data_IF_640662345790
#
_entry.id   IF_640662345790
#
_cell.length_a   1.000
_cell.length_b   1.000
_cell.length_c   1.000
_cell.angle_alpha   90.00
_cell.angle_beta   90.00
_cell.angle_gamma   90.00
#
_symmetry.space_group_name_H-M   'P 1'
#
loop_
_entity.id
_entity.type
_entity.pdbx_description
1 polymer ?
#
# COMPACT_ATOMS: atom_id res chain seq x y z
N UNK A 1 18.44 23.35 -14.42
CA UNK A 1 18.14 24.83 -13.19
C UNK A 1 17.29 23.54 -12.16
N UNK A 2 18.28 22.36 -11.69
CA UNK A 2 17.02 21.36 -10.95
C UNK A 2 17.71 21.89 -9.90
N UNK A 3 17.30 22.52 -8.96
CA UNK A 3 17.42 22.46 -7.46
C UNK A 3 16.78 21.50 -6.50
N UNK A 4 17.45 20.16 -6.86
CA UNK A 4 16.86 18.93 -5.68
C UNK A 4 16.60 19.20 -4.65
N UNK A 5 16.38 20.28 -3.81
CA UNK A 5 16.32 20.03 -2.28
C UNK A 5 15.22 18.97 -2.13
N UNK A 6 16.39 17.09 -1.85
CA UNK A 6 15.65 16.19 -1.35
C UNK A 6 15.19 16.62 -0.07
N UNK A 7 13.39 16.96 -0.29
CA UNK A 7 12.95 17.69 0.86
C UNK A 7 12.76 16.53 2.21
N UNK A 8 13.52 17.00 3.13
CA UNK A 8 14.00 16.17 4.35
C UNK A 8 12.54 15.90 5.12
N UNK A 9 11.74 15.06 5.12
CA UNK A 9 10.15 14.98 5.74
C UNK A 9 10.73 13.90 6.95
N UNK A 10 9.59 14.32 8.18
CA UNK A 10 9.62 13.39 9.54
C UNK A 10 9.06 12.47 9.02
N UNK A 11 9.17 11.12 9.73
CA UNK A 11 8.87 9.91 9.04
C UNK A 11 8.71 9.57 10.51
N UNK A 12 7.58 9.04 11.09
CA UNK A 12 7.27 8.25 12.11
C UNK A 12 6.05 7.40 11.95
N UNK A 13 5.92 6.14 12.95
CA UNK A 13 4.69 5.37 13.45
C UNK A 13 3.69 5.91 14.15
N UNK A 14 2.31 5.47 13.63
CA UNK A 14 1.45 6.23 14.65
C UNK A 14 1.37 6.37 15.94
N UNK A 15 2.35 4.81 16.82
CA UNK A 15 2.55 4.56 17.75
C UNK A 15 3.59 6.18 18.49
N UNK A 16 4.88 6.32 17.87
CA UNK A 16 5.62 7.35 17.79
C UNK A 16 5.25 8.73 17.89
N UNK A 17 4.42 9.29 16.66
CA UNK A 17 3.59 9.86 16.84
C UNK A 17 2.58 10.60 17.73
N UNK A 18 1.51 9.41 18.12
CA UNK A 18 1.30 9.61 19.69
C UNK A 18 1.93 9.76 21.13
N UNK A 19 2.95 8.93 21.12
CA UNK A 19 4.21 9.45 22.11
C UNK A 19 4.91 10.44 21.76
N UNK A 20 5.13 11.18 20.98
CA UNK A 20 5.62 12.64 21.01
C UNK A 20 4.76 13.62 21.20
N UNK A 21 3.73 13.24 20.55
CA UNK A 21 2.66 14.67 20.97
C UNK A 21 2.38 14.37 22.46
N UNK A 22 2.14 13.04 23.23
CA UNK A 22 1.91 13.19 24.79
C UNK A 22 2.90 13.97 25.63
N UNK A 23 4.47 13.06 24.82
CA UNK A 23 5.31 13.74 25.70
C UNK A 23 5.55 15.95 25.31
N UNK A 24 5.02 15.97 24.29
CA UNK A 24 4.98 17.43 23.70
C UNK A 24 4.16 18.15 24.52
N UNK A 25 2.72 18.10 24.59
CA UNK A 25 1.61 18.26 25.70
C UNK A 25 1.89 18.29 26.89
N UNK A 26 2.34 17.04 27.56
CA UNK A 26 2.93 17.14 29.10
C UNK A 26 3.90 18.17 29.14
N UNK A 27 5.39 18.70 28.29
CA UNK A 27 6.27 19.29 28.46
C UNK A 27 5.64 20.99 28.31
N UNK A 28 4.09 20.90 27.35
CA UNK A 28 3.96 22.39 27.22
C UNK A 28 3.37 22.80 28.80
N UNK A 29 2.30 21.60 29.16
CA UNK A 29 1.70 22.32 30.78
C UNK A 29 2.54 22.21 31.62
N UNK A 30 3.58 21.90 32.14
CA UNK A 30 4.95 22.27 32.66
C UNK A 30 5.12 24.23 32.27
N UNK A 31 5.03 24.59 30.95
CA UNK A 31 5.74 25.90 30.72
C UNK A 31 3.92 26.53 31.04
N UNK A 32 3.25 25.85 30.95
CA UNK A 32 1.92 26.78 31.15
C UNK A 32 1.70 27.21 32.95
N UNK A 33 1.71 26.23 33.81
CA UNK A 33 2.01 26.37 34.90
C UNK A 33 2.84 26.90 35.49
N UNK A 34 4.01 27.27 35.05
CA UNK A 34 5.50 28.28 35.46
C UNK A 34 5.00 29.40 35.26
N UNK A 35 4.36 30.09 34.14
CA UNK A 35 4.07 31.12 33.58
C UNK A 35 3.09 32.09 34.77
N UNK A 36 3.44 33.08 35.09
CA UNK A 36 2.88 34.22 35.98
C UNK A 36 2.34 34.95 35.31
N UNK A 37 1.41 35.31 35.41
CA UNK A 37 0.41 36.65 34.57
C UNK A 37 1.29 38.13 35.09
N UNK A 38 1.88 38.63 34.24
CA UNK A 38 2.52 39.79 33.75
C UNK A 38 1.49 41.03 33.52
N UNK A 39 2.01 42.27 33.59
CA UNK A 39 0.99 43.39 33.03
C UNK A 39 1.42 43.49 32.02
N UNK A 40 2.29 43.19 31.12
CA UNK A 40 2.17 43.30 29.68
C UNK A 40 1.36 42.66 28.66
N UNK A 41 0.95 43.47 27.71
CA UNK A 41 -0.04 42.93 26.71
C UNK A 41 0.86 41.69 25.94
N UNK A 42 0.67 40.58 26.26
CA UNK A 42 1.40 39.41 25.62
C UNK A 42 0.41 38.16 25.56
N UNK A 43 0.28 37.08 24.61
CA UNK A 43 -0.55 36.26 24.45
C UNK A 43 0.05 35.38 25.37
N UNK A 44 -0.45 34.44 26.05
CA UNK A 44 -0.36 33.99 27.13
C UNK A 44 0.17 32.12 26.27
N UNK A 45 1.49 31.37 27.02
CA UNK A 45 1.70 29.89 26.56
C UNK A 45 0.35 29.42 26.07
N UNK A 46 0.36 28.53 25.29
CA UNK A 46 -0.54 27.38 24.88
C UNK A 46 -0.07 26.31 24.34
N UNK A 47 -0.95 25.50 24.12
CA UNK A 47 -0.80 24.19 23.66
C UNK A 47 -1.87 24.28 22.27
N UNK A 48 -1.52 23.73 21.23
CA UNK A 48 -2.24 24.19 19.92
C UNK A 48 -2.67 22.80 19.72
N UNK A 49 -2.87 21.20 20.50
CA UNK A 49 -3.15 20.18 20.13
C UNK A 49 -1.87 19.93 19.23
N UNK A 50 -0.94 20.37 18.94
CA UNK A 50 -0.08 19.60 18.37
C UNK A 50 1.70 20.34 18.52
N UNK A 51 1.64 21.60 19.18
CA UNK A 51 2.77 22.26 19.92
C UNK A 51 2.62 22.93 20.48
N UNK A 52 3.84 23.25 21.20
CA UNK A 52 4.01 24.32 22.35
C UNK A 52 3.84 25.91 22.04
N UNK A 53 3.59 26.99 22.32
CA UNK A 53 3.54 27.98 21.68
C UNK A 53 3.92 28.74 23.48
N UNK A 54 5.13 29.25 22.65
CA UNK A 54 5.78 30.46 23.90
C UNK A 54 4.71 31.68 23.96
N UNK A 55 5.32 32.51 25.01
CA UNK A 55 4.57 34.03 25.33
C UNK A 55 4.93 34.73 23.96
N UNK A 56 4.33 35.67 23.87
CA UNK A 56 4.23 36.05 22.32
C UNK A 56 3.84 37.88 22.80
N UNK A 57 4.30 38.44 22.43
CA UNK A 57 4.08 40.25 22.03
C UNK A 57 2.98 40.51 21.34
N UNK A 58 1.99 41.15 21.92
CA UNK A 58 1.07 41.54 21.09
C UNK A 58 1.16 42.34 19.92
N UNK A 59 0.01 41.69 18.82
CA UNK A 59 0.68 42.65 17.75
C UNK A 59 1.70 41.63 17.05
N UNK A 60 2.59 40.94 17.51
CA UNK A 60 3.45 40.06 16.51
C UNK A 60 2.93 38.53 16.52
N UNK A 61 3.72 38.02 15.66
CA UNK A 61 3.68 36.52 15.05
C UNK A 61 5.00 35.90 15.86
N UNK A 62 4.63 34.64 16.54
CA UNK A 62 5.60 33.57 16.91
C UNK A 62 5.57 32.37 16.20
N UNK A 63 7.22 32.01 15.40
CA UNK A 63 7.44 30.89 14.36
C UNK A 63 8.14 30.61 15.00
N UNK A 64 7.99 29.01 15.38
CA UNK A 64 8.71 27.31 15.52
C UNK A 64 9.13 27.13 14.36
N UNK A 65 10.40 26.18 14.52
CA UNK A 65 10.10 24.83 13.25
C UNK A 65 9.91 23.56 13.84
N UNK A 66 8.71 23.03 12.62
CA UNK A 66 7.99 21.99 12.23
C UNK A 66 8.37 21.04 13.50
N UNK A 67 7.49 20.58 14.25
CA UNK A 67 7.79 19.21 15.52
C UNK A 67 8.36 17.87 14.52
N UNK A 68 9.22 17.76 15.15
CA UNK A 68 10.07 16.32 14.65
C UNK A 68 9.44 14.91 15.36
N UNK A 69 7.48 15.13 15.34
CA UNK A 69 7.04 13.66 15.94
C UNK A 69 5.83 13.70 15.39
N UNK A 70 5.54 14.67 14.27
CA UNK A 70 3.85 14.24 12.81
C UNK A 70 4.73 13.61 11.56
N UNK A 71 4.52 12.80 11.74
CA UNK A 71 4.47 11.53 10.24
C UNK A 71 4.01 13.04 9.20
N UNK A 72 4.92 12.95 7.96
CA UNK A 72 4.93 13.36 6.77
C UNK A 72 5.87 15.49 6.84
N UNK A 73 5.93 15.88 7.98
CA UNK A 73 6.22 16.96 8.46
C UNK A 73 7.50 17.64 8.11
N UNK A 74 7.65 18.52 7.15
CA UNK A 74 8.90 19.20 6.53
C UNK A 74 9.76 19.30 7.94
N UNK A 75 11.46 19.24 7.60
CA UNK A 75 12.39 19.06 9.11
C UNK A 75 12.56 20.84 9.39
N UNK A 76 12.80 21.01 8.26
CA UNK A 76 13.23 22.30 7.65
C UNK A 76 12.43 23.59 7.77
N UNK A 77 10.56 22.98 7.82
CA UNK A 77 9.58 24.11 7.76
C UNK A 77 9.21 25.17 8.99
N UNK A 78 8.96 25.94 9.12
CA UNK A 78 8.48 27.04 9.95
C UNK A 78 6.74 26.82 10.06
N UNK A 79 6.16 26.47 11.30
CA UNK A 79 5.18 27.28 11.95
C UNK A 79 5.07 28.58 12.29
N UNK A 80 3.60 29.43 12.26
CA UNK A 80 3.71 30.56 12.38
C UNK A 80 2.06 30.67 13.05
N UNK A 81 1.89 31.46 14.45
CA UNK A 81 0.74 31.76 14.96
C UNK A 81 0.48 33.22 14.90
N UNK A 82 -0.38 33.86 14.98
CA UNK A 82 -0.57 35.33 15.03
C UNK A 82 -0.70 36.14 16.81
N UNK A 83 -0.27 36.88 17.14
CA UNK A 83 -1.45 37.03 18.36
C UNK A 83 -1.03 38.81 18.18
N UNK A 84 -2.76 38.68 18.39
CA UNK A 84 -3.51 39.84 18.26
C UNK A 84 -3.41 41.02 19.06
N UNK A 85 -3.06 42.14 18.74
CA UNK A 85 -3.29 43.21 19.80
C UNK A 85 -3.76 43.67 20.70
N UNK A 86 -4.82 42.52 20.85
CA UNK A 86 -5.27 42.65 22.44
C UNK A 86 -5.15 41.45 23.54
N UNK A 87 -3.85 40.89 22.93
CA UNK A 87 -3.15 40.35 23.97
C UNK A 87 -3.98 38.44 23.46
N UNK A 88 -4.62 38.48 22.91
CA UNK A 88 -5.07 37.19 22.66
C UNK A 88 -4.45 36.67 21.20
N UNK A 89 -4.80 35.00 21.22
CA UNK A 89 -3.94 34.17 20.02
C UNK A 89 -5.01 34.88 19.25
N UNK A 90 -4.64 34.19 17.63
CA UNK A 90 -5.51 34.58 16.40
C UNK A 90 -6.78 33.49 16.57
N UNK A 91 -7.39 34.19 15.95
CA UNK A 91 -8.99 32.89 15.88
C UNK A 91 -9.64 33.31 14.32
N UNK A 92 -9.19 32.17 14.04
CA UNK A 92 -9.90 32.22 12.14
C UNK A 92 -11.28 32.47 12.25
N UNK A 93 -11.86 33.42 11.01
CA UNK A 93 -13.25 33.57 11.98
C UNK A 93 -13.94 32.79 10.98
N UNK A 94 -13.70 32.18 10.18
CA UNK A 94 -14.49 30.82 9.64
C UNK A 94 -15.04 29.33 10.27
N UNK A 95 -13.51 28.83 11.14
CA UNK A 95 -13.97 27.83 12.49
C UNK A 95 -14.05 28.60 13.53
N UNK A 96 -14.27 29.48 14.00
CA UNK A 96 -14.19 30.23 15.63
C UNK A 96 -13.54 29.76 16.55
N UNK A 97 -12.44 28.80 15.90
CA UNK A 97 -10.82 28.45 16.66
C UNK A 97 -9.62 29.34 16.42
N UNK A 98 -8.91 29.23 17.49
CA UNK A 98 -7.51 29.38 17.32
C UNK A 98 -6.87 28.84 16.68
N UNK A 99 -6.11 29.53 15.49
CA UNK A 99 -5.30 29.16 14.23
C UNK A 99 -4.15 28.72 14.04
N UNK A 100 -2.98 27.95 13.40
CA UNK A 100 -1.65 27.92 13.10
C UNK A 100 -1.62 28.06 11.76
N UNK A 101 -0.43 28.67 11.40
CA UNK A 101 -0.35 28.31 10.28
C UNK A 101 0.77 27.48 10.01
N UNK A 102 0.12 26.09 9.32
CA UNK A 102 1.06 24.99 9.21
C UNK A 102 1.59 24.72 7.69
N UNK A 103 1.39 25.59 6.40
CA UNK A 103 1.58 25.47 5.17
C UNK A 103 3.08 25.36 4.95
N UNK A 104 4.12 25.52 5.63
CA UNK A 104 5.32 25.33 5.26
C UNK A 104 5.67 23.82 5.89
N UNK A 105 5.37 23.33 6.47
CA UNK A 105 5.45 21.82 7.42
C UNK A 105 4.89 20.81 6.48
N UNK A 106 3.84 21.23 5.58
CA UNK A 106 3.40 20.04 4.91
C UNK A 106 4.47 19.93 3.28
N UNK A 107 4.75 18.91 3.17
CA UNK A 107 6.16 18.73 1.62
C UNK A 107 4.45 19.21 0.26
N UNK A 108 5.43 19.52 -0.62
CA UNK A 108 4.44 19.47 -1.71
C UNK A 108 3.89 18.04 -2.29
N UNK A 109 2.68 18.12 -2.17
CA UNK A 109 1.44 17.01 -2.69
C UNK A 109 1.62 16.61 -3.88
N UNK A 110 2.25 17.86 -4.57
CA UNK A 110 2.37 16.89 -6.33
C UNK A 110 2.80 15.78 -6.97
N UNK A 111 3.73 15.91 -6.08
CA UNK A 111 4.60 14.32 -6.45
C UNK A 111 3.95 13.25 -5.53
N UNK A 112 3.12 13.51 -4.45
CA UNK A 112 2.62 11.96 -4.08
C UNK A 112 1.16 11.82 -5.06
N UNK A 113 0.44 13.02 -5.44
CA UNK A 113 -0.49 12.78 -6.49
C UNK A 113 0.02 12.07 -7.56
N UNK A 114 1.18 12.80 -8.41
CA UNK A 114 1.63 11.83 -9.69
C UNK A 114 2.28 10.34 -9.55
N UNK A 115 2.74 9.95 -8.57
CA UNK A 115 3.15 8.71 -8.08
C UNK A 115 1.62 7.82 -7.34
N UNK A 116 0.71 8.01 -6.78
CA UNK A 116 -0.52 7.85 -7.11
C UNK A 116 -0.83 7.77 -7.91
N UNK A 117 -1.44 8.62 -8.99
CA UNK A 117 -1.95 8.34 -10.15
C UNK A 117 -1.24 7.37 -11.36
N UNK A 118 0.25 6.99 -10.99
CA UNK A 118 1.04 6.04 -11.73
C UNK A 118 0.71 4.86 -11.20
N UNK A 119 0.42 4.64 -9.67
CA UNK A 119 0.24 3.58 -9.17
C UNK A 119 -1.46 3.09 -9.50
N UNK A 120 -2.15 3.85 -9.22
CA UNK A 120 -3.52 3.45 -10.18
C UNK A 120 -3.65 2.75 -11.58
N UNK A 121 -2.99 3.52 -12.43
CA UNK A 121 -2.51 2.90 -13.84
C UNK A 121 -2.05 1.87 -13.74
N UNK A 122 -1.03 1.58 -13.12
CA UNK A 122 -0.34 0.15 -13.16
C UNK A 122 -1.60 -0.90 -12.41
N UNK A 123 -2.19 -0.34 -12.15
CA UNK A 123 -3.77 -1.33 -10.79
C UNK A 123 -4.86 -1.82 -11.55
N UNK A 124 -5.11 -0.48 -12.55
CA UNK A 124 -6.30 -0.83 -13.49
C UNK A 124 -5.59 -1.74 -14.74
N UNK A 125 -4.28 -1.92 -15.31
CA UNK A 125 -3.71 -2.69 -15.94
C UNK A 125 -3.88 -3.69 -15.66
N UNK A 126 -3.41 -4.30 -14.36
CA UNK A 126 -3.18 -5.12 -14.14
C UNK A 126 -4.91 -6.24 -13.60
N UNK A 127 -5.70 -5.62 -13.00
CA UNK A 127 -6.93 -6.20 -12.54
C UNK A 127 -7.62 -6.67 -13.98
N UNK A 128 -7.69 -5.47 -15.11
CA UNK A 128 -8.30 -5.53 -16.37
C UNK A 128 -7.59 -6.89 -17.23
N UNK A 129 -6.23 -7.23 -17.07
CA UNK A 129 -5.57 -7.87 -17.83
C UNK A 129 -5.88 -9.33 -17.14
N UNK A 130 -5.75 -9.17 -15.46
CA UNK A 130 -5.76 -10.97 -14.71
C UNK A 130 -7.49 -11.03 -15.51
N UNK A 131 -8.57 -10.27 -15.09
CA UNK A 131 -9.55 -10.54 -15.90
C UNK A 131 -10.25 -10.96 -16.61
N UNK A 132 -9.90 -10.53 -17.97
CA UNK A 132 -9.74 -10.93 -19.28
C UNK A 132 -8.94 -12.27 -19.62
N UNK A 133 -8.08 -12.44 -18.96
CA UNK A 133 -7.17 -13.79 -19.00
C UNK A 133 -7.84 -15.23 -18.13
N UNK A 134 -8.58 -14.86 -16.95
CA UNK A 134 -9.70 -15.76 -16.71
C UNK A 134 -10.34 -16.50 -17.52
N UNK A 135 -11.34 -15.28 -18.26
CA UNK A 135 -12.66 -15.42 -18.74
C UNK A 135 -11.73 -16.52 -20.15
N UNK A 136 -10.99 -15.75 -21.00
CA UNK A 136 -10.01 -16.87 -21.86
C UNK A 136 -9.99 -18.10 -21.54
N UNK A 137 -9.13 -18.31 -20.48
CA UNK A 137 -8.70 -19.63 -19.86
C UNK A 137 -9.56 -20.64 -19.46
N UNK A 138 -10.91 -20.04 -18.91
CA UNK A 138 -11.84 -20.68 -18.79
C UNK A 138 -12.42 -21.08 -19.95
N UNK A 139 -12.92 -20.68 -20.92
CA UNK A 139 -13.11 -21.00 -21.80
C UNK A 139 -12.54 -21.56 -22.69
N UNK A 140 -11.20 -21.67 -22.79
CA UNK A 140 -10.40 -22.48 -23.21
C UNK A 140 -10.57 -24.12 -22.52
N UNK A 141 -10.52 -24.28 -21.09
CA UNK A 141 -9.83 -25.23 -20.17
C UNK A 141 -11.51 -25.95 -20.27
N UNK A 142 -12.83 -25.00 -20.86
CA UNK A 142 -13.78 -26.17 -21.33
C UNK A 142 -14.04 -26.28 -22.75
N UNK A 143 -13.40 -26.24 -23.67
CA UNK A 143 -13.50 -26.32 -25.15
C UNK A 143 -12.13 -28.03 -24.69
N UNK A 144 -11.35 -28.16 -24.60
CA UNK A 144 -10.25 -28.95 -24.33
C UNK A 144 -10.78 -29.61 -23.29
N UNK A 145 -11.91 -29.72 -22.62
CA UNK A 145 -12.36 -31.05 -21.65
C UNK A 145 -13.85 -31.87 -22.07
N UNK A 146 -14.22 -30.91 -23.36
CA UNK A 146 -15.28 -31.16 -24.19
C UNK A 146 -14.60 -31.99 -24.99
N UNK A 147 -13.60 -31.73 -25.69
CA UNK A 147 -12.97 -32.47 -26.73
C UNK A 147 -12.62 -33.96 -25.87
N UNK A 148 -11.83 -33.38 -24.94
CA UNK A 148 -11.38 -35.13 -24.73
C UNK A 148 -12.32 -35.83 -23.88
N UNK A 149 -13.60 -35.32 -23.40
CA UNK A 149 -15.04 -36.44 -23.59
C UNK A 149 -15.40 -37.10 -24.63
N UNK A 150 -15.20 -36.26 -25.37
CA UNK A 150 -15.87 -36.95 -27.08
C UNK A 150 -14.41 -38.00 -27.98
N UNK A 151 -13.30 -37.62 -27.21
CA UNK A 151 -12.14 -38.42 -27.91
C UNK A 151 -11.31 -39.68 -27.35
N UNK A 152 -11.97 -40.14 -26.13
CA UNK A 152 -11.62 -41.20 -25.24
C UNK A 152 -10.64 -42.54 -25.51
N UNK A 153 -10.35 -42.48 -27.23
CA UNK A 153 -9.63 -43.72 -27.79
C UNK A 153 -8.38 -43.37 -28.14
N UNK A 154 -7.68 -41.92 -28.44
CA UNK A 154 -6.37 -41.89 -28.45
C UNK A 154 -5.41 -41.52 -27.37
N UNK A 155 -4.85 -42.45 -27.17
CA UNK A 155 -4.09 -42.47 -25.83
C UNK A 155 -2.99 -41.56 -26.03
N UNK A 156 -2.10 -40.79 -27.44
CA UNK A 156 -1.70 -39.86 -27.30
C UNK A 156 -1.67 -38.75 -27.22
N UNK A 157 -2.89 -38.12 -27.65
CA UNK A 157 -3.33 -36.42 -27.61
C UNK A 157 -3.49 -36.58 -26.42
N UNK A 158 -4.19 -37.23 -25.45
CA UNK A 158 -4.27 -37.77 -23.64
C UNK A 158 -2.81 -36.99 -23.13
N UNK A 159 -1.67 -37.15 -22.99
CA UNK A 159 -0.84 -36.90 -22.73
C UNK A 159 -0.30 -34.83 -22.45
N UNK A 160 -0.55 -34.99 -24.02
CA UNK A 160 -0.29 -33.44 -23.96
C UNK A 160 -1.35 -32.82 -23.31
N UNK A 161 -2.51 -32.99 -23.47
CA UNK A 161 -3.99 -32.32 -23.02
C UNK A 161 -3.83 -32.26 -21.54
N UNK A 162 -3.26 -33.48 -20.79
CA UNK A 162 -3.18 -33.13 -19.27
C UNK A 162 -2.49 -32.00 -18.95
N UNK A 163 -1.01 -32.13 -19.67
CA UNK A 163 -0.33 -30.85 -19.17
C UNK A 163 -0.96 -29.51 -19.28
N UNK A 164 -1.54 -29.09 -20.65
CA UNK A 164 -1.97 -27.76 -20.96
C UNK A 164 -3.09 -27.57 -19.78
N UNK A 165 -4.42 -28.94 -19.28
CA UNK A 165 -5.11 -28.76 -18.38
C UNK A 165 -4.87 -28.17 -17.11
N UNK A 166 -3.69 -28.99 -16.63
CA UNK A 166 -2.56 -28.22 -15.45
C UNK A 166 -1.83 -26.88 -15.47
N UNK A 167 -1.43 -26.74 -16.78
CA UNK A 167 -0.80 -25.26 -16.93
C UNK A 167 -2.23 -24.36 -16.80
N UNK A 168 -3.14 -24.67 -17.59
CA UNK A 168 -4.36 -23.98 -17.56
C UNK A 168 -5.15 -23.68 -16.43
N UNK A 169 -5.05 -24.55 -15.61
CA UNK A 169 -5.42 -24.42 -13.90
C UNK A 169 -4.64 -23.83 -13.46
N UNK A 170 -3.48 -23.49 -13.08
CA UNK A 170 -2.03 -22.84 -12.32
C UNK A 170 -2.38 -21.69 -13.11
N UNK A 171 -2.58 -21.50 -14.00
CA UNK A 171 -3.16 -19.29 -14.40
C UNK A 171 -4.21 -19.01 -14.17
N UNK A 172 -5.12 -19.98 -14.04
CA UNK A 172 -6.63 -19.83 -13.49
C UNK A 172 -6.13 -19.21 -12.15
N UNK A 173 -5.77 -20.14 -11.58
CA UNK A 173 -4.91 -19.91 -9.56
C UNK A 173 -4.58 -18.92 -9.20
N UNK A 174 -3.57 -18.41 -10.13
CA UNK A 174 -2.48 -17.57 -10.45
C UNK A 174 -3.36 -15.91 -10.45
N UNK A 175 -4.52 -16.15 -11.52
CA UNK A 175 -4.88 -14.68 -11.46
C UNK A 175 -6.12 -14.50 -10.49
N UNK A 176 -6.55 -15.68 -10.24
CA UNK A 176 -7.70 -15.42 -9.05
C UNK A 176 -7.54 -15.13 -7.94
N UNK A 177 -6.15 -15.73 -7.44
CA UNK A 177 -5.57 -15.39 -6.17
C UNK A 177 -4.84 -13.59 -6.33
N UNK A 178 -4.55 -13.40 -7.58
CA UNK A 178 -4.02 -12.08 -7.71
C UNK A 178 -5.25 -11.07 -7.63
N UNK A 179 -6.44 -11.21 -7.85
CA UNK A 179 -7.69 -10.26 -7.88
C UNK A 179 -8.14 -10.04 -6.39
N UNK A 180 -7.97 -11.56 -5.87
CA UNK A 180 -8.62 -11.95 -4.46
C UNK A 180 -7.39 -10.85 -3.38
N UNK A 181 -6.34 -10.84 -3.86
CA UNK A 181 -5.19 -9.90 -3.02
C UNK A 181 -5.29 -8.18 -3.45
N UNK A 182 -5.60 -7.99 -4.80
CA UNK A 182 -6.07 -6.77 -5.25
C UNK A 182 -7.20 -5.81 -4.37
N UNK A 183 -8.70 -7.01 -4.50
CA UNK A 183 -9.74 -6.65 -4.08
C UNK A 183 -9.84 -6.21 -1.94
N UNK A 184 -8.81 -7.46 -1.38
CA UNK A 184 -8.36 -6.99 0.12
C UNK A 184 -8.01 -5.80 0.23
N UNK A 185 -6.41 -5.94 -0.56
CA UNK A 185 -5.47 -4.82 -0.06
C UNK A 185 -6.02 -3.63 -0.74
N UNK A 186 -7.12 -3.57 -1.80
CA UNK A 186 -7.53 -2.06 -2.43
C UNK A 186 -8.57 -1.73 -1.00
N UNK A 187 -9.61 -2.89 -0.90
CA UNK A 187 -10.28 -2.25 0.44
C UNK A 187 -9.72 -1.94 1.75
N UNK A 188 -8.62 -2.39 2.40
CA UNK A 188 -7.71 -1.98 3.20
C UNK A 188 -7.10 -0.45 3.01
N UNK A 189 -6.77 -0.76 1.75
CA UNK A 189 -6.25 1.03 1.24
C UNK A 189 -7.29 2.04 1.58
N UNK A 190 -8.35 2.23 0.81
CA UNK A 190 -9.60 2.80 0.46
C UNK A 190 -10.03 3.22 2.32
N UNK A 191 -9.85 2.07 3.24
CA UNK A 191 -10.42 2.31 4.55
C UNK A 191 -9.29 3.32 5.03
N UNK A 192 -8.42 2.84 5.11
CA UNK A 192 -7.01 3.98 5.80
C UNK A 192 -6.92 5.21 5.29
N UNK A 193 -7.48 5.91 4.30
CA UNK A 193 -7.86 7.08 3.92
C UNK A 193 -8.66 7.72 3.86
N UNK A 194 -9.80 7.21 4.14
CA UNK A 194 -10.97 7.86 5.13
C UNK A 194 -11.12 7.23 6.98
N UNK A 195 -9.50 7.08 7.35
CA UNK A 195 -9.23 8.03 8.00
C UNK A 195 -9.43 6.96 9.81
N UNK A 196 -10.46 5.31 9.30
CA UNK A 196 -10.76 4.84 9.95
C UNK A 196 -10.26 3.55 10.99
N UNK A 197 -9.15 3.36 10.41
CA UNK A 197 -8.00 2.35 10.62
C UNK A 197 -7.20 2.22 12.09
N UNK A 198 -8.09 2.77 13.26
CA UNK A 198 -7.80 3.01 15.01
C UNK A 198 -7.57 1.92 14.55
N UNK A 199 -8.08 0.65 14.48
CA UNK A 199 -8.41 -0.89 15.51
C UNK A 199 -8.58 -2.08 14.57
N UNK A 200 -7.25 -2.47 13.86
CA UNK A 200 -7.57 -3.70 13.19
C UNK A 200 -6.14 -4.05 12.55
N UNK A 201 -5.02 -3.62 13.52
CA UNK A 201 -3.51 -4.13 12.72
C UNK A 201 -3.16 -5.62 13.54
N UNK A 202 -4.22 -6.41 14.15
CA UNK A 202 -4.28 -7.49 14.10
C UNK A 202 -4.95 -8.16 12.91
N UNK A 203 -6.04 -8.19 12.84
CA UNK A 203 -6.87 -9.46 11.94
C UNK A 203 -6.67 -8.89 10.70
N UNK A 204 -5.80 -7.85 10.17
CA UNK A 204 -5.07 -7.33 8.83
C UNK A 204 -3.84 -8.39 8.67
N UNK A 205 -2.96 -8.67 10.12
CA UNK A 205 -1.69 -9.64 9.71
C UNK A 205 -2.30 -11.19 9.48
N UNK A 206 -3.51 -11.60 10.22
CA UNK A 206 -3.13 -12.78 10.22
C UNK A 206 -4.16 -13.34 8.59
N UNK A 207 -4.85 -11.87 8.29
CA UNK A 207 -5.41 -12.48 6.92
C UNK A 207 -4.40 -12.27 5.27
N UNK A 208 -3.44 -11.40 5.80
CA UNK A 208 -2.31 -10.71 4.89
C UNK A 208 -1.17 -11.65 4.16
N UNK A 209 -0.80 -12.17 5.66
CA UNK A 209 0.17 -13.21 5.85
C UNK A 209 -0.56 -15.40 4.71
N UNK A 210 -1.71 -15.66 4.74
CA UNK A 210 -1.76 -16.63 3.96
C UNK A 210 -2.25 -16.39 2.73
N UNK A 211 -2.45 -14.90 1.48
CA UNK A 211 -3.04 -14.54 0.95
C UNK A 211 -1.40 -14.44 0.12
N UNK A 212 -0.89 -13.73 0.77
CA UNK A 212 0.38 -13.30 0.20
C UNK A 212 1.52 -14.39 -0.22
N UNK A 213 1.55 -15.67 1.36
CA UNK A 213 1.74 -17.21 0.66
C UNK A 213 1.17 -17.72 -0.43
N UNK A 214 -0.29 -17.60 -0.49
CA UNK A 214 -0.72 -18.49 -1.34
C UNK A 214 -0.54 -17.38 -3.14
N UNK A 215 -0.10 -16.68 -2.76
CA UNK A 215 0.11 -15.52 -4.11
C UNK A 215 0.97 -15.97 -4.77
N UNK A 216 2.14 -15.84 -3.73
CA UNK A 216 3.69 -16.28 -4.20
C UNK A 216 3.72 -17.72 -4.58
N UNK A 217 2.51 -18.86 -3.75
CA UNK A 217 2.60 -20.00 -4.37
C UNK A 217 2.40 -19.87 -6.04
N UNK A 218 1.09 -19.57 -6.07
CA UNK A 218 0.07 -19.72 -7.33
C UNK A 218 0.85 -19.02 -8.15
N UNK A 219 1.99 -17.73 -8.50
CA UNK A 219 3.23 -17.66 -9.30
C UNK A 219 4.20 -18.37 -9.92
N UNK A 220 4.25 -18.76 -8.52
CA UNK A 220 6.05 -20.43 -8.24
C UNK A 220 5.48 -21.09 -9.23
N UNK A 221 4.17 -21.91 -8.58
CA UNK A 221 3.36 -23.02 -9.55
C UNK A 221 3.28 -22.64 -11.15
N UNK A 222 2.36 -21.42 -11.32
CA UNK A 222 2.38 -20.93 -13.01
C UNK A 222 3.81 -21.12 -13.52
N UNK A 223 4.75 -20.49 -13.25
CA UNK A 223 6.29 -20.69 -13.90
C UNK A 223 6.84 -22.22 -14.06
N UNK A 224 6.47 -22.96 -12.76
CA UNK A 224 7.00 -23.75 -12.59
C UNK A 224 5.78 -24.93 -14.06
N UNK A 225 4.81 -24.59 -13.82
CA UNK A 225 4.27 -25.82 -15.37
C UNK A 225 4.52 -25.00 -16.70
N UNK A 226 4.66 -23.48 -16.61
CA UNK A 226 5.13 -23.42 -17.97
C UNK A 226 6.56 -24.02 -18.57
N UNK A 227 7.39 -24.07 -17.61
CA UNK A 227 8.62 -24.94 -17.85
C UNK A 227 8.24 -26.09 -18.10
N UNK A 228 7.24 -26.91 -17.41
CA UNK A 228 7.31 -28.48 -17.59
C UNK A 228 6.66 -28.53 -18.95
N UNK A 229 5.90 -27.90 -19.93
CA UNK A 229 5.38 -27.58 -21.05
C UNK A 229 6.33 -27.43 -22.11
N UNK A 230 7.36 -26.22 -21.32
CA UNK A 230 8.63 -26.13 -22.62
C UNK A 230 9.51 -27.24 -22.53
N UNK A 231 10.34 -27.73 -21.75
CA UNK A 231 10.34 -29.09 -21.47
C UNK A 231 10.27 -30.36 -22.52
N UNK A 232 8.88 -30.90 -22.30
CA UNK A 232 8.23 -31.56 -23.07
C UNK A 232 8.17 -31.55 -24.29
N UNK A 233 7.83 -30.00 -24.75
CA UNK A 233 8.20 -29.26 -25.92
C UNK A 233 9.73 -29.76 -26.66
N UNK A 234 10.62 -29.43 -25.65
CA UNK A 234 11.66 -29.41 -26.42
C UNK A 234 12.23 -31.22 -26.71
N UNK A 235 11.87 -32.09 -25.73
CA UNK A 235 11.97 -33.59 -25.71
C UNK A 235 11.29 -34.33 -27.52
N UNK A 236 9.81 -33.46 -27.65
CA UNK A 236 9.32 -34.01 -28.56
C UNK A 236 9.93 -33.33 -29.97
N UNK A 237 10.67 -32.29 -30.02
CA UNK A 237 10.98 -31.79 -31.49
C UNK A 237 12.29 -32.70 -31.38
N UNK A 238 13.09 -33.39 -30.18
CA UNK A 238 14.46 -34.16 -30.72
C UNK A 238 14.00 -35.74 -30.78
N UNK A 239 12.76 -36.04 -30.08
CA UNK A 239 12.46 -37.82 -30.33
C UNK A 239 11.10 -37.23 -30.51
N UNK A 240 10.54 -37.44 -31.65
CA UNK A 240 9.01 -37.62 -31.96
C UNK A 240 8.66 -39.08 -30.97
N UNK A 241 9.02 -39.77 -31.02
CA UNK A 241 9.31 -41.02 -30.30
C UNK A 241 8.65 -41.41 -28.73
N UNK A 242 9.21 -39.84 -28.37
CA UNK A 242 9.12 -39.48 -26.41
C UNK A 242 7.55 -39.62 -26.29
N UNK A 243 6.80 -39.18 -27.26
CA UNK A 243 4.79 -39.52 -26.47
C UNK A 243 4.40 -41.26 -26.70
N UNK A 244 5.15 -42.13 -27.56
CA UNK A 244 4.99 -43.45 -27.25
C UNK A 244 5.53 -44.22 -26.34
N UNK A 245 6.91 -43.67 -25.76
CA UNK A 245 6.92 -44.18 -24.35
C UNK A 245 5.71 -44.13 -22.75
N UNK A 246 5.90 -45.23 -22.34
CA UNK A 246 5.60 -45.22 -21.44
C UNK A 246 5.87 -43.91 -20.30
N UNK A 247 6.26 -42.85 -20.32
CA UNK A 247 6.77 -42.59 -19.49
C UNK A 247 5.34 -41.27 -18.38
N UNK A 248 5.66 -41.68 -17.14
CA UNK A 248 4.91 -41.82 -15.98
C UNK A 248 4.09 -40.23 -15.59
N UNK A 249 3.36 -39.79 -16.42
CA UNK A 249 2.96 -38.13 -16.57
C UNK A 249 2.97 -37.69 -14.90
N UNK A 250 2.58 -38.42 -14.28
CA UNK A 250 2.53 -38.62 -12.92
C UNK A 250 4.06 -37.17 -12.56
N UNK A 251 4.70 -37.73 -12.59
CA UNK A 251 6.21 -37.08 -12.40
C UNK A 251 6.31 -35.50 -12.86
N UNK A 252 6.10 -35.53 -13.93
CA UNK A 252 5.44 -34.11 -14.51
C UNK A 252 4.71 -33.29 -13.32
N UNK A 253 3.69 -34.18 -13.07
CA UNK A 253 2.48 -33.39 -12.29
C UNK A 253 3.16 -32.94 -10.71
N UNK A 254 3.99 -34.04 -10.32
CA UNK A 254 4.76 -33.47 -9.03
C UNK A 254 5.67 -32.23 -8.98
N UNK A 255 6.50 -32.40 -10.27
CA UNK A 255 7.60 -31.50 -10.30
C UNK A 255 6.44 -29.93 -10.93
N UNK A 256 5.40 -29.94 -11.44
CA UNK A 256 4.82 -28.79 -11.34
C UNK A 256 3.77 -28.06 -10.54
N UNK A 257 3.87 -29.18 -9.54
CA UNK A 257 2.92 -28.76 -8.18
C UNK A 257 3.43 -28.41 -6.61
N UNK A 258 4.75 -29.70 -6.76
CA UNK A 258 5.50 -29.97 -5.73
C UNK A 258 6.51 -28.57 -5.96
#
# INVERSE_FOLDING_TARGET
MDDMVNEKVYRATLHEQYEGLREAERQCRLTIHRHHATSDLICPPVFDNVMCWNVTRAGTNASQPCPGYIDNFRINGLAIRGCMENGSWYVNPETNSSWTNFTDCFPDQSKRNSVNNQLNIIQTIQVTGYTISIVSLVLALVILLRYRYSQRSRRTLSKITILHINLFIAYILRASVSLLRNYIFGRAFVLSLNGHLETETDYTQWVCKPITTLFVYALVASTFWLSVEAFVLTKLIVDWKYLQKRNNVFVHIVIGWG
#
